data_IF_021545379824
#
_entry.id   IF_021545379824
#
_cell.length_a   1.000
_cell.length_b   1.000
_cell.length_c   1.000
_cell.angle_alpha   90.00
_cell.angle_beta   90.00
_cell.angle_gamma   90.00
#
_symmetry.space_group_name_H-M   'P 1'
#
loop_
_entity.id
_entity.type
_entity.pdbx_description
1 polymer ?
#
# COMPACT_ATOMS: atom_id res chain seq x y z
N UNK A 1 7.11 -13.31 1.03
CA UNK A 1 8.04 -13.83 0.82
C UNK A 1 9.29 -13.66 -0.26
N UNK A 2 10.16 -14.09 -0.22
CA UNK A 2 11.54 -13.81 -0.63
C UNK A 2 12.33 -14.65 -1.17
N UNK A 3 12.31 -14.75 -2.44
CA UNK A 3 12.96 -15.69 -3.22
C UNK A 3 14.70 -14.76 -3.88
N UNK A 4 15.47 -15.62 -4.42
CA UNK A 4 16.80 -15.10 -4.68
C UNK A 4 16.89 -16.14 -6.09
N UNK A 5 16.64 -15.62 -7.75
CA UNK A 5 17.31 -16.20 -8.37
C UNK A 5 18.98 -15.74 -8.59
N UNK A 6 19.81 -17.32 -8.06
CA UNK A 6 21.39 -16.78 -7.94
C UNK A 6 21.85 -16.74 -9.25
N UNK A 7 21.37 -17.25 -10.19
CA UNK A 7 21.88 -17.21 -11.74
C UNK A 7 21.87 -16.21 -12.35
N UNK A 8 20.89 -15.83 -11.51
CA UNK A 8 20.51 -14.24 -12.65
C UNK A 8 20.55 -13.03 -12.02
N UNK A 9 20.83 -12.79 -10.54
CA UNK A 9 21.03 -12.13 -9.58
C UNK A 9 19.54 -11.24 -9.36
N UNK A 10 18.59 -12.12 -9.14
CA UNK A 10 17.08 -11.55 -9.76
C UNK A 10 16.78 -11.62 -7.93
N UNK A 11 16.15 -10.74 -7.64
CA UNK A 11 14.67 -10.98 -6.25
C UNK A 11 13.39 -10.82 -6.47
N UNK A 12 13.09 -12.32 -6.18
CA UNK A 12 11.27 -12.17 -5.99
C UNK A 12 10.77 -11.83 -5.16
N UNK A 13 9.65 -11.24 -4.70
CA UNK A 13 8.70 -10.89 -3.68
C UNK A 13 7.56 -11.09 -3.99
N UNK A 14 6.86 -12.19 -3.36
CA UNK A 14 5.37 -12.55 -3.08
C UNK A 14 5.04 -12.03 -1.99
N UNK A 15 4.01 -11.58 -2.58
CA UNK A 15 3.12 -10.81 -1.26
C UNK A 15 1.59 -11.04 -1.36
N UNK A 16 0.72 -10.81 -0.49
CA UNK A 16 -0.44 -10.95 -0.66
C UNK A 16 -1.02 -10.00 -1.49
N UNK A 17 -2.25 -9.83 -2.85
CA UNK A 17 -2.62 -10.00 -3.41
C UNK A 17 -4.27 -9.00 -2.88
N UNK A 18 -3.76 -7.64 -3.15
CA UNK A 18 -5.33 -6.65 -3.03
C UNK A 18 -6.10 -6.70 -3.84
N UNK A 19 -7.01 -7.34 -4.28
CA UNK A 19 -8.00 -6.80 -5.14
C UNK A 19 -9.06 -5.72 -5.64
N UNK A 20 -9.13 -4.85 -4.39
CA UNK A 20 -9.57 -3.68 -3.99
C UNK A 20 -8.88 -2.56 -5.13
N UNK A 21 -7.83 -2.78 -5.02
CA UNK A 21 -7.03 -1.71 -6.13
C UNK A 21 -6.03 -0.53 -5.32
N UNK A 22 -5.42 0.12 -6.11
CA UNK A 22 -4.80 0.89 -5.25
C UNK A 22 -5.73 2.64 -4.73
N UNK A 23 -5.16 3.23 -3.86
CA UNK A 23 -5.55 4.66 -3.50
C UNK A 23 -6.34 5.54 -4.97
N UNK A 24 -5.07 5.38 -5.27
CA UNK A 24 -4.72 6.13 -7.33
C UNK A 24 -5.88 5.57 -7.84
N UNK A 25 -6.33 4.56 -7.70
CA UNK A 25 -7.22 3.90 -8.66
C UNK A 25 -8.69 4.52 -8.29
N UNK A 26 -8.83 4.44 -6.66
CA UNK A 26 -10.16 5.58 -6.16
C UNK A 26 -10.12 6.77 -6.66
N UNK A 27 -8.95 7.48 -6.79
CA UNK A 27 -8.83 8.80 -7.15
C UNK A 27 -9.56 9.53 -8.45
N UNK A 28 -9.34 7.97 -9.45
CA UNK A 28 -9.62 8.25 -10.42
C UNK A 28 -10.94 8.08 -10.92
N UNK A 29 -11.86 7.69 -9.80
CA UNK A 29 -12.95 7.37 -10.05
C UNK A 29 -14.17 8.70 -10.51
N UNK A 30 -15.18 8.32 -11.36
CA UNK A 30 -16.10 9.33 -11.71
C UNK A 30 -16.43 10.01 -10.10
N UNK A 31 -16.94 11.23 -10.04
CA UNK A 31 -17.89 11.73 -8.79
C UNK A 31 -18.65 11.10 -8.36
N UNK A 32 -19.65 10.20 -8.90
CA UNK A 32 -20.71 9.67 -8.37
C UNK A 32 -20.27 8.39 -7.94
N UNK A 33 -19.08 7.63 -8.04
CA UNK A 33 -18.85 6.53 -7.60
C UNK A 33 -17.40 6.60 -6.31
N UNK A 34 -17.21 8.16 -6.36
CA UNK A 34 -16.05 8.76 -5.79
C UNK A 34 -16.10 8.07 -3.94
N UNK A 35 -15.43 7.93 -3.41
CA UNK A 35 -15.49 7.41 -2.08
C UNK A 35 -16.03 8.42 -0.58
N UNK A 36 -17.28 7.97 -0.04
CA UNK A 36 -17.65 9.25 0.78
C UNK A 36 -16.43 9.23 1.66
N UNK A 37 -16.33 10.78 2.33
CA UNK A 37 -15.50 11.15 3.43
C UNK A 37 -15.45 10.66 4.57
N UNK A 38 -16.42 9.48 4.99
CA UNK A 38 -16.10 8.47 6.00
C UNK A 38 -15.01 7.35 6.01
N UNK A 39 -15.31 7.13 4.31
CA UNK A 39 -14.55 6.33 3.98
C UNK A 39 -12.80 6.67 3.72
N UNK A 40 -12.59 7.56 3.40
CA UNK A 40 -11.54 8.27 3.42
C UNK A 40 -10.76 8.39 4.70
N UNK A 41 -11.55 9.36 5.84
CA UNK A 41 -10.91 9.20 6.86
C UNK A 41 -10.91 7.59 7.90
N UNK A 42 -11.28 6.50 7.49
CA UNK A 42 -11.18 5.36 7.53
C UNK A 42 -9.94 4.97 6.91
N UNK A 43 -9.58 5.30 6.12
CA UNK A 43 -7.94 4.88 5.21
C UNK A 43 -7.09 5.95 5.65
N UNK A 44 -7.20 6.83 5.97
CA UNK A 44 -6.19 8.02 6.70
C UNK A 44 -5.84 7.23 8.20
N UNK A 45 -6.52 6.98 8.85
CA UNK A 45 -6.40 6.56 10.43
C UNK A 45 -5.55 4.96 9.70
N UNK A 46 -5.78 4.56 9.00
CA UNK A 46 -5.01 3.00 8.69
C UNK A 46 -4.07 3.26 7.82
N UNK A 47 -3.91 4.33 7.48
CA UNK A 47 -2.02 4.52 6.31
C UNK A 47 -1.89 5.36 7.73
N UNK A 48 -2.43 5.95 8.98
CA UNK A 48 -1.08 6.27 10.14
C UNK A 48 -0.99 5.27 11.16
N UNK A 49 -1.66 4.50 11.51
CA UNK A 49 -1.67 3.23 12.12
C UNK A 49 -0.18 2.14 11.74
N UNK A 50 -0.15 2.15 10.24
CA UNK A 50 0.48 1.31 9.26
C UNK A 50 2.20 2.44 9.68
N UNK A 51 1.91 3.09 9.40
CA UNK A 51 3.12 4.13 9.17
C UNK A 51 3.69 4.25 10.98
N UNK A 52 2.70 4.03 11.79
CA UNK A 52 3.29 4.11 13.10
C UNK A 52 4.42 3.27 13.87
N UNK A 53 3.21 1.56 13.45
CA UNK A 53 4.14 0.21 13.03
C UNK A 53 5.54 0.45 12.59
N UNK A 54 5.37 0.98 11.33
CA UNK A 54 7.14 1.26 10.37
C UNK A 54 7.90 2.06 11.46
N UNK A 55 7.54 3.50 11.60
CA UNK A 55 8.50 4.39 12.68
C UNK A 55 8.53 3.68 14.24
N UNK A 56 8.18 3.01 14.31
CA UNK A 56 8.26 2.38 16.01
C UNK A 56 9.35 1.38 15.91
N UNK A 57 9.74 0.45 14.44
CA UNK A 57 10.70 -0.02 14.12
C UNK A 57 11.81 0.51 13.50
N UNK A 58 12.20 1.56 13.91
CA UNK A 58 13.10 2.37 13.46
C UNK A 58 13.21 2.74 11.54
N UNK A 59 11.99 2.53 10.90
CA UNK A 59 11.97 2.17 9.44
C UNK A 59 11.32 3.45 8.65
N UNK A 60 11.38 4.04 7.70
CA UNK A 60 11.38 4.68 6.91
C UNK A 60 10.82 4.35 5.84
N UNK A 61 8.74 4.50 5.52
CA UNK A 61 8.66 3.97 3.85
C UNK A 61 9.01 4.33 2.77
N UNK A 62 9.38 5.10 3.12
CA UNK A 62 10.16 6.52 1.96
C UNK A 62 9.82 6.52 0.91
N UNK A 63 8.61 5.78 0.25
CA UNK A 63 7.46 6.03 -1.17
C UNK A 63 6.60 6.38 -0.69
N UNK A 64 5.84 6.55 0.34
CA UNK A 64 4.01 6.92 0.67
C UNK A 64 3.15 7.41 -0.51
N UNK A 65 2.63 7.12 -0.94
CA UNK A 65 2.24 7.58 -2.31
C UNK A 65 0.38 6.78 -2.55
N UNK A 66 -0.12 7.32 -3.32
CA UNK A 66 -1.46 6.95 -3.25
C UNK A 66 -1.26 5.73 -4.27
N UNK A 67 -0.54 4.98 -4.53
CA UNK A 67 -0.44 3.92 -5.73
C UNK A 67 0.10 2.95 -4.96
N UNK A 68 0.28 3.05 -3.71
CA UNK A 68 1.15 2.41 -2.88
C UNK A 68 0.11 2.51 -1.67
N UNK A 69 -0.68 2.73 -1.30
CA UNK A 69 -1.55 2.11 -1.07
C UNK A 69 -3.07 1.51 -1.29
N UNK A 70 -2.70 0.12 -0.99
CA UNK A 70 -3.45 -0.76 -1.42
C UNK A 70 -4.97 -1.25 -0.56
N UNK A 71 -5.84 -1.77 -0.90
CA UNK A 71 -7.04 -2.41 -0.47
C UNK A 71 -6.85 -3.72 -0.73
N UNK A 72 -7.01 -4.25 0.77
CA UNK A 72 -7.55 -5.89 0.06
C UNK A 72 -9.10 -5.89 -0.11
N UNK A 73 -9.87 -7.31 0.50
CA UNK A 73 -11.13 -7.69 -0.04
C UNK A 73 -11.94 -7.01 0.93
N UNK A 74 -11.42 -6.48 2.18
CA UNK A 74 -12.54 -6.33 3.17
C UNK A 74 -12.17 -4.42 3.11
N UNK A 75 -11.72 -3.82 2.06
CA UNK A 75 -11.75 -2.43 1.83
C UNK A 75 -10.51 -2.09 3.15
N UNK A 76 -9.99 -2.83 3.99
CA UNK A 76 -8.98 -2.34 4.78
C UNK A 76 -7.34 -1.54 4.11
N UNK A 77 -6.63 -1.36 4.59
CA UNK A 77 -5.12 -0.73 3.73
C UNK A 77 -4.16 -1.59 4.48
N UNK A 78 -3.79 -1.70 3.18
CA UNK A 78 -1.97 -2.22 3.05
C UNK A 78 -1.21 -1.32 2.46
N UNK A 79 -0.11 -1.01 3.09
CA UNK A 79 0.83 -0.56 2.57
C UNK A 79 2.27 -1.51 1.57
N UNK A 80 2.24 -0.93 0.74
CA UNK A 80 3.55 -1.33 -0.47
C UNK A 80 4.31 0.04 -1.09
N UNK A 81 5.52 -0.85 -1.96
CA UNK A 81 5.94 -0.09 -2.66
C UNK A 81 7.21 -0.05 -2.07
N UNK A 82 7.60 -1.33 -0.35
CA UNK A 82 8.57 -1.26 0.06
C UNK A 82 10.27 -1.99 -0.86
N UNK A 83 11.32 -0.95 -0.85
CA UNK A 83 12.12 -1.11 -1.70
C UNK A 83 12.77 -0.75 -2.69
N UNK A 84 11.76 0.69 -3.10
CA UNK A 84 12.05 1.65 -4.26
C UNK A 84 13.39 2.87 -3.36
N UNK A 85 14.69 2.25 -3.33
CA UNK A 85 15.49 3.26 -3.32
C UNK A 85 15.85 4.47 -4.61
N UNK A 86 15.51 5.26 -4.49
CA UNK A 86 16.46 6.12 -5.96
C UNK A 86 17.87 5.95 -5.53
#
# INVERSE_FOLDING_TARGET
QTFKDVQQSIYYVVMDYCPGGSLADKIELNPSESPQESEILNWIVEICVALKTIHEEALFHKHLTPKNVLLNEFGLVRLSGFGKIN
#
